data_IF_495289886624
#
_entry.id   IF_495289886624
#
_cell.length_a   1.000
_cell.length_b   1.000
_cell.length_c   1.000
_cell.angle_alpha   90.00
_cell.angle_beta   90.00
_cell.angle_gamma   90.00
#
_symmetry.space_group_name_H-M   'P 1'
#
loop_
_entity.id
_entity.type
_entity.pdbx_description
1 polymer ?
#
# COMPACT_ATOMS: atom_id res chain seq x y z
N UNK A 1 -9.63 3.97 28.99
CA UNK A 1 -9.09 3.95 27.59
C UNK A 1 -8.40 4.11 27.23
N UNK A 2 -7.52 3.30 26.43
CA UNK A 2 -5.93 3.19 26.33
C UNK A 2 -6.23 3.91 25.24
N UNK A 3 -5.70 5.20 25.39
CA UNK A 3 -5.65 6.31 23.34
C UNK A 3 -3.80 5.38 23.00
N UNK A 4 -3.66 5.36 22.16
CA UNK A 4 -2.83 4.95 21.34
C UNK A 4 -1.56 6.29 21.22
N UNK A 5 -0.51 5.35 22.24
CA UNK A 5 0.65 6.07 22.82
C UNK A 5 2.14 5.85 22.02
N UNK A 6 2.21 5.53 20.54
CA UNK A 6 3.02 5.79 19.87
C UNK A 6 2.78 5.96 18.50
N UNK A 7 2.89 7.02 18.65
CA UNK A 7 3.75 7.98 17.58
C UNK A 7 4.63 7.80 17.12
N UNK A 8 5.52 7.11 17.47
CA UNK A 8 7.12 6.08 17.16
C UNK A 8 6.94 5.61 15.94
N UNK A 9 6.22 4.73 15.69
CA UNK A 9 6.22 4.00 13.86
C UNK A 9 6.48 4.71 13.50
N UNK A 10 7.26 5.31 12.41
CA UNK A 10 7.73 5.69 11.47
C UNK A 10 6.50 5.19 10.04
N UNK A 11 5.29 5.41 9.62
CA UNK A 11 4.58 4.51 9.78
C UNK A 11 5.05 4.76 7.49
N UNK A 12 6.21 4.77 7.35
CA UNK A 12 6.94 4.51 6.18
C UNK A 12 7.87 4.19 5.88
N UNK A 13 8.50 3.44 5.01
CA UNK A 13 9.67 2.54 4.53
C UNK A 13 10.56 2.86 3.55
N UNK A 14 11.87 2.96 3.55
CA UNK A 14 12.85 3.35 2.19
C UNK A 14 13.95 2.02 2.11
N UNK A 15 14.12 1.95 1.13
CA UNK A 15 15.18 1.07 0.53
C UNK A 15 16.13 0.92 -0.41
N UNK A 16 17.16 0.31 -0.68
CA UNK A 16 18.10 0.79 -1.76
C UNK A 16 17.55 -0.29 -3.02
N UNK A 17 17.21 -1.42 -2.20
CA UNK A 17 16.26 -2.69 -3.16
C UNK A 17 14.86 -2.75 -3.11
N UNK A 18 13.97 -3.28 -3.83
CA UNK A 18 12.69 -3.22 -4.31
C UNK A 18 11.95 -3.55 -3.23
N UNK A 19 10.76 -3.25 -2.57
CA UNK A 19 9.38 -3.32 -1.23
C UNK A 19 9.58 -5.00 -1.41
N UNK A 20 9.71 -5.92 -0.23
CA UNK A 20 8.54 -7.01 -0.75
C UNK A 20 7.53 -6.52 -0.69
N UNK A 21 6.43 -7.86 -0.78
CA UNK A 21 4.66 -7.44 -0.70
C UNK A 21 4.96 -7.58 1.24
N UNK A 22 5.38 -8.52 1.87
CA UNK A 22 5.67 -8.01 3.82
C UNK A 22 5.60 -6.37 3.36
N UNK A 23 6.91 -5.95 3.17
CA UNK A 23 7.21 -5.21 3.74
C UNK A 23 5.40 -4.06 3.01
N UNK A 24 4.91 -3.85 2.31
CA UNK A 24 3.83 -2.89 1.52
C UNK A 24 2.91 -3.88 2.50
N UNK A 25 2.56 -4.81 2.45
CA UNK A 25 1.77 -4.98 3.76
C UNK A 25 1.70 -5.15 5.59
N UNK A 26 3.42 -4.69 5.46
CA UNK A 26 3.20 -4.37 7.05
C UNK A 26 3.06 -2.37 7.14
N UNK A 27 3.22 -1.48 5.99
CA UNK A 27 3.86 -0.06 5.63
C UNK A 27 1.74 0.16 5.05
N UNK A 28 1.67 -0.40 3.95
CA UNK A 28 0.52 0.35 3.44
C UNK A 28 -0.35 -0.98 2.36
N UNK A 29 -1.40 -1.42 3.74
CA UNK A 29 -2.07 -2.72 3.65
C UNK A 29 -3.34 -2.50 3.23
N UNK A 30 -3.84 -1.19 2.61
CA UNK A 30 -4.75 -0.83 1.52
C UNK A 30 -4.47 -1.22 0.60
N UNK A 31 -3.32 -1.28 -0.28
CA UNK A 31 -3.07 -1.64 -1.58
C UNK A 31 -3.05 -3.22 -2.22
N UNK A 32 -3.46 -4.00 -1.02
CA UNK A 32 -3.72 -5.31 -1.24
C UNK A 32 -5.41 -5.59 -0.84
N UNK A 33 -6.12 -4.71 -0.92
CA UNK A 33 -7.36 -3.97 -0.60
C UNK A 33 -8.11 -5.04 -2.10
N UNK A 34 -8.60 -5.96 -2.04
CA UNK A 34 -10.08 -6.53 -3.49
C UNK A 34 -10.88 -5.54 -3.47
N UNK A 35 -11.22 -4.42 -2.88
CA UNK A 35 -12.84 -3.84 -3.12
C UNK A 35 -11.96 -2.30 -2.82
N UNK A 36 -13.40 -1.58 -3.75
CA UNK A 36 -13.16 0.01 -3.21
C UNK A 36 -13.32 0.16 -1.70
N UNK A 37 -12.85 1.33 -1.25
CA UNK A 37 -13.43 1.52 0.35
C UNK A 37 -14.92 2.24 -0.08
N UNK A 38 -15.40 2.02 1.00
CA UNK A 38 -17.13 2.13 0.93
C UNK A 38 -17.76 3.75 1.02
N UNK A 39 -16.53 4.36 1.37
CA UNK A 39 -17.03 5.85 1.07
C UNK A 39 -17.17 6.38 -0.50
N UNK A 40 -16.32 5.44 -1.14
CA UNK A 40 -16.39 5.63 -3.09
C UNK A 40 -17.79 5.91 -3.33
N UNK A 41 -18.24 6.77 -4.17
CA UNK A 41 -19.33 6.36 -5.06
C UNK A 41 -19.93 5.68 -5.80
N UNK A 42 -20.90 5.46 -6.15
CA UNK A 42 -21.23 3.75 -7.04
C UNK A 42 -20.21 4.12 -8.66
N UNK A 43 -20.01 5.35 -8.88
CA UNK A 43 -19.68 5.63 -10.65
C UNK A 43 -18.41 5.49 -10.35
N UNK A 44 -17.50 5.38 -8.93
CA UNK A 44 -15.94 5.09 -9.01
C UNK A 44 -15.61 3.63 -9.29
N UNK A 45 -15.12 3.49 -10.90
CA UNK A 45 -14.43 2.26 -11.28
C UNK A 45 -13.45 2.09 -10.16
N UNK A 46 -13.56 1.08 -9.97
CA UNK A 46 -12.11 0.23 -8.79
C UNK A 46 -11.11 -0.49 -9.49
N UNK A 47 -9.93 -0.16 -9.47
CA UNK A 47 -9.34 -1.32 -10.07
C UNK A 47 -8.12 -1.31 -8.47
N UNK A 48 -7.84 -2.52 -8.19
CA UNK A 48 -7.33 -2.82 -6.91
C UNK A 48 -5.66 -2.37 -7.52
N UNK A 49 -5.48 -1.57 -6.39
CA UNK A 49 -4.14 -1.43 -6.48
C UNK A 49 -2.80 -2.43 -6.83
N UNK A 50 -3.03 -3.09 -5.98
CA UNK A 50 -1.92 -4.81 -6.33
C UNK A 50 -2.08 -5.01 -7.68
N UNK A 51 -3.25 -5.06 -8.31
CA UNK A 51 -3.08 -5.17 -9.88
C UNK A 51 -2.34 -4.37 -10.79
N UNK A 52 -2.34 -2.82 -10.37
CA UNK A 52 -1.48 -1.62 -11.01
C UNK A 52 0.41 -2.07 -10.38
N UNK A 53 0.48 -2.46 -8.78
CA UNK A 53 1.95 -2.39 -8.93
C UNK A 53 2.50 -3.90 -9.44
N UNK A 54 1.35 -5.19 -9.61
CA UNK A 54 2.17 -6.11 -10.19
C UNK A 54 2.71 -5.81 -12.02
N UNK A 55 1.41 -4.74 -12.35
CA UNK A 55 1.64 -4.61 -13.67
C UNK A 55 3.13 -3.34 -14.12
N UNK A 56 3.37 -2.61 -12.93
CA UNK A 56 4.29 -1.88 -12.70
C UNK A 56 5.72 -2.88 -12.85
N UNK A 57 5.64 -3.82 -11.99
CA UNK A 57 6.84 -4.72 -11.78
C UNK A 57 7.02 -5.76 -13.27
N UNK A 58 6.10 -6.05 -14.03
CA UNK A 58 5.83 -6.63 -15.34
C UNK A 58 7.04 -5.57 -16.15
N UNK A 59 6.55 -3.59 -15.94
CA UNK A 59 7.06 -3.11 -16.97
C UNK A 59 8.67 -2.59 -16.30
N UNK A 60 9.38 -3.58 -15.15
CA UNK A 60 10.64 -3.27 -14.19
C UNK A 60 10.44 -1.89 -13.28
N UNK A 61 9.12 -1.49 -12.96
CA UNK A 61 9.10 -0.14 -11.93
C UNK A 61 8.62 -0.91 -10.88
N UNK A 62 9.41 -0.61 -10.07
CA UNK A 62 9.27 -0.93 -8.36
C UNK A 62 9.55 -0.03 -7.55
N UNK A 63 8.69 -0.42 -6.18
CA UNK A 63 8.66 0.45 -5.49
C UNK A 63 9.57 0.09 -4.16
N UNK A 64 10.25 1.48 -4.11
CA UNK A 64 11.53 1.66 -2.92
C UNK A 64 11.27 2.59 -1.75
N UNK A 65 9.64 2.99 -2.07
CA UNK A 65 9.64 3.81 -0.93
C UNK A 65 7.91 3.61 -0.42
N UNK A 66 7.58 3.75 0.87
CA UNK A 66 5.51 3.42 0.85
C UNK A 66 5.51 3.92 2.28
N UNK A 67 4.26 4.97 1.86
CA UNK A 67 3.57 5.61 3.60
C UNK A 67 2.22 5.45 3.72
#
# INVERSE_FOLDING_TARGET
MRLASRFDRYNSIRRERPLTDDELMQFVPSVFSGDKNGARSERYTYIPTINIINKLRDEGFQPFFAC
#
